data_IF_735691808724
#
_entry.id   IF_735691808724
#
_cell.length_a   1.000
_cell.length_b   1.000
_cell.length_c   1.000
_cell.angle_alpha   90.00
_cell.angle_beta   90.00
_cell.angle_gamma   90.00
#
_symmetry.space_group_name_H-M   'P 1'
#
loop_
_entity.id
_entity.type
_entity.pdbx_description
1 polymer ?
#
# COMPACT_ATOMS: atom_id res chain seq x y z
N UNK A 1 -18.06 -8.94 11.14
CA UNK A 1 -18.33 -7.33 10.86
C UNK A 1 -17.41 -6.44 11.85
N UNK A 2 -17.06 -5.47 10.88
CA UNK A 2 -15.60 -4.47 11.68
C UNK A 2 -16.49 -3.66 12.40
N UNK A 3 -15.67 -4.00 14.07
CA UNK A 3 -16.32 -2.76 14.82
C UNK A 3 -15.43 -1.25 15.11
N UNK A 4 -16.50 -0.11 14.57
CA UNK A 4 -16.13 0.79 14.44
C UNK A 4 -16.26 1.65 15.60
N UNK A 5 -15.06 2.58 16.12
CA UNK A 5 -14.68 3.29 16.97
C UNK A 5 -14.12 4.98 17.14
N UNK A 6 -14.58 5.66 17.10
CA UNK A 6 -14.42 7.15 17.32
C UNK A 6 -13.49 7.16 18.06
N UNK A 7 -11.70 7.45 17.86
CA UNK A 7 -11.32 8.05 18.87
C UNK A 7 -10.33 9.32 18.56
N UNK A 8 -10.42 10.11 19.33
CA UNK A 8 -10.13 11.24 19.45
C UNK A 8 -8.26 10.92 19.58
N UNK A 9 -7.88 11.45 18.27
CA UNK A 9 -5.93 10.68 18.46
C UNK A 9 -5.13 12.06 19.27
N UNK A 10 -5.76 13.32 20.07
CA UNK A 10 -5.37 13.95 20.29
C UNK A 10 -5.15 13.64 22.12
N UNK A 11 -5.96 12.10 22.24
CA UNK A 11 -5.62 11.64 23.86
C UNK A 11 -5.36 10.38 23.35
N UNK A 12 -4.44 9.40 22.79
CA UNK A 12 -4.04 8.07 22.14
C UNK A 12 -3.95 7.34 23.41
N UNK A 13 -4.42 7.39 24.57
CA UNK A 13 -4.14 6.45 25.88
C UNK A 13 -5.15 5.01 25.73
N UNK A 14 -5.69 4.87 24.91
CA UNK A 14 -6.89 3.71 24.72
C UNK A 14 -6.42 2.67 23.94
N UNK A 15 -5.42 3.13 22.28
CA UNK A 15 -5.43 2.48 21.11
C UNK A 15 -4.14 1.50 21.64
N UNK A 16 -3.36 1.61 21.84
CA UNK A 16 -2.05 0.85 22.10
C UNK A 16 -1.83 -0.73 23.05
N UNK A 17 -3.21 -0.57 24.05
CA UNK A 17 -2.74 -2.11 24.81
C UNK A 17 -4.09 -2.81 24.05
N UNK A 18 -5.06 -2.57 22.92
CA UNK A 18 -5.73 -3.34 22.64
C UNK A 18 -5.57 -4.02 21.46
N UNK A 19 -4.84 -3.11 20.47
CA UNK A 19 -4.50 -2.98 18.67
C UNK A 19 -3.28 -3.94 18.52
N UNK A 20 -3.44 -5.34 18.05
CA UNK A 20 -2.30 -5.92 17.65
C UNK A 20 -1.47 -5.67 16.44
N UNK A 21 -2.54 -5.16 15.48
CA UNK A 21 -2.21 -4.39 13.83
C UNK A 21 -3.09 -2.94 14.24
N UNK A 22 -1.84 -1.69 13.61
CA UNK A 22 -2.50 -0.36 13.22
C UNK A 22 -1.98 -0.44 11.87
N UNK A 23 -2.93 0.11 11.03
CA UNK A 23 -3.00 0.21 9.45
C UNK A 23 -3.09 2.18 9.36
N UNK A 24 -2.70 2.92 8.90
CA UNK A 24 -2.59 4.17 8.47
C UNK A 24 -2.31 4.36 6.81
N UNK A 25 -2.70 5.52 6.60
CA UNK A 25 -2.56 6.24 5.51
C UNK A 25 -2.69 7.60 5.37
N UNK A 26 -1.53 7.86 6.05
CA UNK A 26 -1.77 9.66 6.50
C UNK A 26 -0.41 9.98 5.56
N UNK A 27 -0.07 11.27 5.30
CA UNK A 27 1.50 11.44 4.82
C UNK A 27 2.52 11.64 6.12
N UNK A 28 3.54 11.06 5.40
CA UNK A 28 4.65 10.63 6.05
C UNK A 28 5.29 11.94 7.39
N UNK A 29 5.32 11.14 9.14
CA UNK A 29 5.58 12.16 9.66
C UNK A 29 4.04 12.89 10.36
N UNK A 30 3.35 12.73 10.16
CA UNK A 30 1.86 12.97 10.35
C UNK A 30 1.70 12.56 11.87
N UNK A 31 1.60 11.62 11.68
CA UNK A 31 1.12 10.50 12.90
C UNK A 31 1.80 10.61 14.06
N UNK A 32 3.57 10.62 13.22
CA UNK A 32 4.62 10.92 14.32
C UNK A 32 4.37 12.42 14.79
N UNK A 33 4.11 13.53 14.57
CA UNK A 33 3.95 14.36 15.36
C UNK A 33 3.11 14.63 16.25
N UNK A 34 1.68 13.62 16.45
CA UNK A 34 0.10 13.35 17.03
C UNK A 34 0.76 12.54 18.08
N UNK A 35 2.08 12.02 18.46
CA UNK A 35 2.47 10.47 19.27
C UNK A 35 1.88 9.44 19.42
N UNK A 36 1.76 9.19 17.75
CA UNK A 36 1.02 7.84 17.01
C UNK A 36 1.92 7.02 16.25
N UNK A 37 3.12 7.71 15.94
CA UNK A 37 4.60 7.23 14.92
C UNK A 37 4.75 5.83 15.59
N UNK A 38 5.32 5.01 14.94
CA UNK A 38 5.74 3.65 15.39
C UNK A 38 6.78 3.56 16.38
N UNK A 39 7.51 4.41 16.41
CA UNK A 39 8.58 4.66 17.64
C UNK A 39 7.96 4.79 18.69
N UNK A 40 6.96 5.49 18.55
CA UNK A 40 6.28 5.88 20.17
C UNK A 40 5.33 4.68 20.75
N UNK A 41 4.82 3.99 19.93
CA UNK A 41 3.73 3.46 19.97
C UNK A 41 4.55 1.59 20.50
N UNK A 42 5.73 1.36 19.19
CA UNK A 42 6.36 0.24 19.98
C UNK A 42 6.87 0.11 21.11
N UNK A 43 7.38 0.90 21.68
CA UNK A 43 7.59 1.30 22.68
C UNK A 43 6.39 0.81 24.03
N UNK A 44 5.48 1.04 23.74
CA UNK A 44 4.28 0.72 24.48
C UNK A 44 4.09 -0.50 24.29
N UNK A 45 3.67 -1.01 22.84
CA UNK A 45 3.47 -2.49 22.25
C UNK A 45 4.66 -3.05 21.66
N UNK A 46 5.19 -3.67 22.03
CA UNK A 46 6.59 -4.42 21.42
C UNK A 46 6.70 -5.59 20.55
N UNK A 47 4.71 -6.24 20.56
CA UNK A 47 3.94 -6.86 19.33
C UNK A 47 3.24 -6.07 18.39
N UNK A 48 3.35 -4.65 18.07
CA UNK A 48 2.43 -4.04 17.29
C UNK A 48 2.92 -4.35 16.10
N UNK A 49 1.98 -4.58 15.24
CA UNK A 49 2.35 -4.39 13.60
C UNK A 49 1.85 -3.36 12.90
N UNK A 50 2.60 -2.62 12.86
CA UNK A 50 2.01 -0.63 12.33
C UNK A 50 2.34 -1.38 10.52
N UNK A 51 1.17 -0.81 10.42
CA UNK A 51 1.27 -0.73 8.19
C UNK A 51 1.43 0.86 7.89
N UNK A 52 1.65 1.44 7.35
CA UNK A 52 1.92 2.70 6.62
C UNK A 52 1.38 2.38 5.25
N UNK A 53 0.46 3.16 4.68
CA UNK A 53 0.30 3.09 3.80
C UNK A 53 0.53 4.54 3.01
N UNK A 54 1.35 4.85 1.69
CA UNK A 54 1.63 5.89 1.21
C UNK A 54 1.68 5.91 -0.23
N UNK A 55 1.94 7.33 -0.83
CA UNK A 55 2.34 7.43 -2.01
C UNK A 55 3.44 7.08 -2.69
N UNK A 56 4.64 7.18 -1.88
CA UNK A 56 5.61 7.78 -2.66
C UNK A 56 6.31 6.91 -1.28
N UNK A 57 6.51 6.26 -0.24
CA UNK A 57 6.89 5.64 0.95
C UNK A 57 7.20 6.71 1.49
N UNK A 58 7.69 5.49 3.23
CA UNK A 58 8.46 6.96 4.28
C UNK A 58 9.55 7.92 3.51
N UNK A 59 10.33 7.16 2.67
CA UNK A 59 11.55 7.92 2.51
C UNK A 59 11.62 8.69 1.39
N UNK A 60 12.60 9.39 0.92
CA UNK A 60 13.14 9.61 -0.92
C UNK A 60 12.33 11.27 -1.04
N UNK A 61 12.65 11.82 -1.84
CA UNK A 61 12.32 12.98 -2.01
C UNK A 61 10.73 13.54 -2.55
N UNK A 62 10.29 12.18 -2.79
CA UNK A 62 8.39 12.61 -2.88
C UNK A 62 7.69 12.18 -1.86
N UNK A 63 8.57 11.66 -0.96
CA UNK A 63 8.13 11.40 0.52
C UNK A 63 7.19 12.08 1.10
N UNK A 64 6.76 13.45 0.60
CA UNK A 64 5.67 14.13 1.46
C UNK A 64 4.80 14.75 0.01
N UNK A 65 5.02 14.13 -0.96
CA UNK A 65 4.12 14.35 -2.44
C UNK A 65 2.60 13.54 -1.61
N UNK A 66 1.44 14.32 -2.03
CA UNK A 66 0.27 13.27 -1.98
C UNK A 66 0.10 12.12 -3.09
N UNK A 67 -0.52 11.05 -2.72
CA UNK A 67 -0.18 9.61 -2.86
C UNK A 67 -1.76 9.76 -3.83
N UNK A 68 -2.19 9.60 -5.10
CA UNK A 68 -3.40 9.69 -5.78
C UNK A 68 -3.14 8.43 -6.62
N UNK A 69 -4.48 7.77 -6.37
CA UNK A 69 -4.50 6.51 -7.75
C UNK A 69 -4.19 6.84 -8.68
N UNK A 70 -4.24 7.71 -9.52
CA UNK A 70 -4.26 8.48 -10.49
C UNK A 70 -2.79 8.95 -10.65
N UNK A 71 -2.42 9.70 -10.42
CA UNK A 71 -1.05 10.24 -10.27
C UNK A 71 0.14 8.46 -10.14
N UNK A 72 -0.27 7.78 -9.47
CA UNK A 72 0.84 6.25 -8.92
C UNK A 72 0.85 5.62 -10.49
N UNK A 73 -0.45 5.62 -10.94
CA UNK A 73 -0.46 4.57 -12.02
C UNK A 73 -0.26 5.46 -13.73
N UNK A 74 -0.38 6.68 -13.84
CA UNK A 74 0.28 8.09 -14.77
C UNK A 74 2.08 7.66 -14.24
N UNK A 75 2.57 7.85 -13.12
CA UNK A 75 4.09 7.66 -13.09
C UNK A 75 4.48 5.69 -13.09
N UNK A 76 4.24 5.14 -12.46
CA UNK A 76 4.07 3.73 -12.94
C UNK A 76 4.41 3.60 -14.52
N UNK A 77 3.94 4.25 -15.63
CA UNK A 77 3.53 3.65 -16.16
C UNK A 77 2.05 2.81 -17.10
N UNK A 78 1.62 2.69 -15.80
CA UNK A 78 -0.10 1.85 -16.25
C UNK A 78 -0.29 2.50 -17.25
N UNK A 79 -1.08 3.46 -16.94
CA UNK A 79 -1.13 4.97 -18.17
C UNK A 79 -0.97 4.73 -19.56
N UNK A 80 0.23 4.46 -19.56
CA UNK A 80 0.87 4.24 -20.99
C UNK A 80 0.62 3.28 -21.44
N UNK A 81 0.56 2.02 -21.12
CA UNK A 81 0.04 0.55 -21.26
C UNK A 81 -0.98 0.04 -21.59
N UNK A 82 -2.60 1.09 -20.87
CA UNK A 82 -3.64 1.35 -20.81
C UNK A 82 -4.50 2.02 -21.77
N UNK A 83 -5.36 0.85 -22.56
CA UNK A 83 -5.93 2.04 -23.81
C UNK A 83 -5.40 0.93 -25.59
N UNK A 84 -6.13 1.78 -26.58
CA UNK A 84 -5.69 1.28 -27.93
C UNK A 84 -4.37 1.99 -28.02
N UNK A 85 -3.39 1.03 -29.02
CA UNK A 85 -2.42 1.06 -29.31
C UNK A 85 -1.83 2.29 -29.88
N UNK A 86 -2.33 3.33 -30.74
CA UNK A 86 -1.97 4.22 -31.66
C UNK A 86 -2.94 5.48 -30.48
N UNK A 87 -3.26 5.27 -29.32
CA UNK A 87 -4.33 5.94 -28.58
C UNK A 87 -3.36 6.71 -27.40
N UNK A 88 -4.15 7.78 -27.30
CA UNK A 88 -3.39 8.32 -25.92
C UNK A 88 -3.26 7.71 -24.73
N UNK A 89 -2.64 8.12 -23.66
CA UNK A 89 -3.03 7.04 -22.08
C UNK A 89 -4.21 7.18 -21.38
N UNK A 90 -4.76 5.95 -21.23
CA UNK A 90 -5.79 6.08 -20.59
C UNK A 90 -5.91 5.32 -19.36
N UNK A 91 -6.42 6.19 -18.57
CA UNK A 91 -6.29 6.08 -16.67
C UNK A 91 -7.27 4.56 -17.35
N UNK A 92 -7.06 3.61 -16.22
CA UNK A 92 -7.94 2.25 -16.03
C UNK A 92 -8.98 2.97 -15.45
N UNK A 93 -10.02 2.08 -15.43
CA UNK A 93 -11.51 2.16 -15.39
C UNK A 93 -11.83 2.31 -13.52
N UNK A 94 -10.92 1.45 -13.11
CA UNK A 94 -10.90 1.09 -11.71
C UNK A 94 -9.11 1.72 -10.87
N UNK A 95 -9.68 1.62 -9.88
CA UNK A 95 -8.13 2.23 -8.72
C UNK A 95 -7.21 0.71 -8.76
N UNK A 96 -6.50 0.75 -9.62
CA UNK A 96 -5.59 -0.75 -9.63
C UNK A 96 -4.17 -0.15 -9.00
N UNK A 97 -3.65 1.21 -8.49
CA UNK A 97 -3.11 1.33 -7.72
C UNK A 97 -3.69 0.72 -6.04
N UNK A 98 -4.96 1.28 -5.86
CA UNK A 98 -5.04 1.50 -4.05
C UNK A 98 -5.72 -0.05 -4.05
N UNK A 99 -6.49 -0.85 -5.05
CA UNK A 99 -6.50 -2.09 -4.84
C UNK A 99 -4.96 -2.88 -4.84
N UNK A 100 -3.96 -3.00 -5.38
CA UNK A 100 -2.91 -4.06 -5.58
C UNK A 100 -2.01 -3.43 -4.19
N UNK A 101 -1.86 -1.95 -3.83
CA UNK A 101 -1.38 -1.57 -2.36
C UNK A 101 -1.84 -2.46 -1.56
N UNK A 102 -3.48 -2.50 -1.29
CA UNK A 102 -4.47 -2.91 -0.07
C UNK A 102 -3.97 -4.41 -0.15
N UNK A 103 -3.89 -5.11 -1.71
CA UNK A 103 -3.79 -6.60 -1.34
C UNK A 103 -2.32 -6.80 -1.17
N UNK A 104 -1.30 -5.83 -1.33
CA UNK A 104 0.01 -6.37 -0.80
C UNK A 104 0.19 -5.39 0.56
N UNK A 105 -0.40 -4.63 1.27
CA UNK A 105 -0.35 -4.45 2.54
C UNK A 105 -0.79 -5.44 3.75
N UNK A 106 -2.16 -6.18 2.97
CA UNK A 106 -2.77 -7.09 3.51
C UNK A 106 -1.44 -8.54 3.54
N UNK A 107 -1.21 -8.80 2.57
CA UNK A 107 -0.16 -9.90 2.14
C UNK A 107 1.25 -9.78 3.50
N UNK A 108 1.58 -8.52 3.22
CA UNK A 108 2.79 -7.98 4.38
C UNK A 108 2.43 -8.32 6.12
N UNK A 109 1.06 -7.92 6.06
CA UNK A 109 0.47 -7.54 7.67
C UNK A 109 0.53 -9.39 7.78
N UNK A 110 -0.13 -10.48 6.94
CA UNK A 110 -0.21 -11.69 7.73
C UNK A 110 1.14 -12.30 7.59
N UNK A 111 2.25 -11.84 6.86
CA UNK A 111 3.45 -12.23 7.08
C UNK A 111 4.04 -11.58 8.73
N UNK A 112 4.00 -10.63 8.46
CA UNK A 112 4.28 -10.17 9.97
C UNK A 112 3.71 -10.67 10.98
N UNK A 113 2.21 -10.85 11.08
CA UNK A 113 1.42 -11.88 12.34
C UNK A 113 2.34 -13.09 12.22
N UNK A 114 2.90 -14.03 11.14
CA UNK A 114 3.22 -15.22 11.43
C UNK A 114 5.05 -14.63 12.03
N UNK A 115 5.41 -14.36 11.41
CA UNK A 115 6.57 -13.54 12.20
C UNK A 115 6.42 -13.81 13.67
N UNK A 116 5.70 -12.34 14.26
CA UNK A 116 5.54 -12.46 15.35
C UNK A 116 5.17 -13.40 16.35
N UNK A 117 4.69 -14.62 15.51
CA UNK A 117 4.21 -15.57 16.39
C UNK A 117 5.74 -16.31 16.80
N UNK A 118 6.86 -16.15 16.36
CA UNK A 118 7.97 -16.71 16.27
C UNK A 118 8.90 -16.22 16.91
N UNK A 119 9.10 -14.87 16.76
CA UNK A 119 9.64 -13.72 17.38
C UNK A 119 9.57 -13.02 18.38
N UNK A 120 8.10 -12.90 18.71
CA UNK A 120 7.20 -11.97 19.68
C UNK A 120 7.31 -11.00 19.79
N UNK A 121 7.86 -10.31 18.44
CA UNK A 121 8.22 -8.69 18.20
C UNK A 121 7.37 -8.62 16.68
N UNK A 122 6.22 -7.37 17.22
CA UNK A 122 6.07 -6.75 15.77
C UNK A 122 7.36 -5.82 14.95
N UNK A 123 6.79 -5.28 14.02
CA UNK A 123 7.10 -4.74 12.97
C UNK A 123 6.50 -3.64 12.46
N UNK A 124 7.31 -2.53 11.81
CA UNK A 124 6.59 -1.65 10.98
C UNK A 124 6.88 -1.95 9.41
N UNK A 125 5.90 -2.05 9.06
CA UNK A 125 5.84 -2.27 7.02
C UNK A 125 5.14 -1.07 6.72
N UNK A 126 5.76 -0.54 5.71
CA UNK A 126 6.41 0.41 4.61
C UNK A 126 5.89 0.04 3.26
N UNK A 127 4.52 0.08 2.95
CA UNK A 127 3.79 0.11 1.76
C UNK A 127 3.37 1.59 1.24
N UNK A 128 3.97 1.49 0.28
CA UNK A 128 3.56 2.34 -1.41
C UNK A 128 3.01 2.77 -2.49
N UNK A 129 2.08 3.06 -2.54
CA UNK A 129 1.26 3.24 -4.04
C UNK A 129 1.94 3.18 -5.57
N UNK A 130 3.25 3.46 -5.50
CA UNK A 130 4.40 3.47 -6.77
C UNK A 130 5.10 2.24 -6.77
N UNK A 131 5.44 1.80 -5.57
CA UNK A 131 6.00 0.60 -5.71
C UNK A 131 5.32 -0.58 -5.63
N UNK A 132 3.91 -0.66 -5.40
CA UNK A 132 2.91 -1.73 -5.52
C UNK A 132 2.51 -1.46 -7.17
N UNK A 133 2.49 -0.42 -7.79
CA UNK A 133 1.77 -0.40 -9.08
C UNK A 133 2.99 -0.72 -10.23
N UNK A 134 4.57 -0.90 -9.90
CA UNK A 134 5.47 -0.44 -10.37
C UNK A 134 5.61 -2.18 -10.65
N UNK A 135 5.15 -3.42 -9.39
CA UNK A 135 5.41 -4.46 -8.92
C UNK A 135 4.24 -5.01 -10.17
N UNK A 136 2.91 -4.42 -9.97
CA UNK A 136 1.76 -4.78 -10.67
C UNK A 136 1.65 -5.46 -11.99
N UNK A 137 2.51 -3.71 -12.49
CA UNK A 137 2.56 -3.39 -14.14
C UNK A 137 3.41 -4.37 -14.70
N UNK A 138 4.18 -5.33 -13.73
CA UNK A 138 4.97 -6.38 -14.28
C UNK A 138 4.59 -7.97 -14.44
N UNK A 139 3.61 -8.07 -13.91
CA UNK A 139 2.59 -8.93 -13.52
C UNK A 139 1.42 -9.17 -14.83
N UNK A 140 1.24 -7.49 -15.22
CA UNK A 140 0.25 -7.06 -16.05
C UNK A 140 0.96 -7.35 -17.47
N UNK A 141 1.84 -7.01 -17.43
CA UNK A 141 2.84 -6.83 -19.03
C UNK A 141 2.79 -8.36 -19.01
N UNK A 142 3.24 -9.76 -18.35
CA UNK A 142 3.48 -10.59 -18.54
C UNK A 142 1.92 -11.55 -18.88
N UNK A 143 0.75 -10.86 -18.18
CA UNK A 143 -0.48 -11.68 -18.57
C UNK A 143 -0.84 -10.95 -19.37
N UNK A 144 -1.11 -9.93 -20.28
CA UNK A 144 -1.47 -9.17 -21.37
C UNK A 144 -0.04 -10.02 -22.57
N UNK A 145 0.95 -10.17 -22.19
CA UNK A 145 1.61 -10.78 -23.66
C UNK A 145 1.17 -12.39 -23.34
N UNK A 146 0.91 -12.82 -22.47
CA UNK A 146 0.07 -14.19 -22.56
C UNK A 146 -1.47 -14.11 -23.61
N UNK A 147 -2.27 -13.16 -22.86
CA UNK A 147 -3.23 -12.84 -23.45
C UNK A 147 -3.12 -12.78 -25.02
N UNK A 148 -2.19 -11.50 -25.53
CA UNK A 148 -1.96 -11.31 -26.99
C UNK A 148 -1.73 -12.59 -27.76
N UNK A 149 -0.65 -13.49 -27.10
CA UNK A 149 -0.16 -14.68 -27.80
C UNK A 149 -1.26 -15.64 -27.70
N UNK A 150 -1.88 -15.87 -26.42
CA UNK A 150 -3.57 -17.01 -27.08
C UNK A 150 -4.17 -16.31 -27.67
N UNK A 151 -4.38 -14.77 -28.15
CA UNK A 151 -5.61 -14.44 -28.55
C UNK A 151 -5.12 -14.34 -30.10
N UNK A 152 -3.60 -14.36 -30.39
CA UNK A 152 -2.84 -14.24 -31.70
C UNK A 152 -2.51 -15.39 -32.36
N UNK A 153 -3.32 -16.85 -32.35
CA UNK A 153 -3.37 -18.04 -32.74
C UNK A 153 -4.48 -18.08 -34.23
N UNK A 154 -5.06 -16.86 -34.77
CA UNK A 154 -6.10 -16.83 -35.46
C UNK A 154 -5.70 -16.04 -36.64
N UNK A 155 -4.87 -15.25 -37.23
CA UNK A 155 -4.20 -14.86 -38.29
C UNK A 155 -3.04 -14.90 -38.95
N UNK A 156 -2.93 -16.21 -39.48
CA UNK A 156 -1.84 -16.33 -40.57
C UNK A 156 -2.79 -17.65 -41.69
#
# INVERSE_FOLDING_TARGET
DPQSIAVDLKHPRGLTGVCDVLVENYLPGKLHQMGLGYEQLSRVNPRLIYCSISGYGQTGPQSQSPGYDSIASAVSGMMHITGPEDGEPVRPGVAMTDLATGLYAHGAVMAALLQRHKTGRGVHIDCNLLSSQVTADRVCVCVCVCVCVCVCPLSL
#
